data_IF_906625371675
#
_entry.id   IF_906625371675
#
_cell.length_a   1.000
_cell.length_b   1.000
_cell.length_c   1.000
_cell.angle_alpha   90.00
_cell.angle_beta   90.00
_cell.angle_gamma   90.00
#
_symmetry.space_group_name_H-M   'P 1'
#
loop_
_entity.id
_entity.type
_entity.pdbx_description
1 polymer ?
#
# COMPACT_ATOMS: atom_id res chain seq x y z
N UNK A 1 -11.19 -8.79 -23.41
CA UNK A 1 -10.56 -7.65 -24.38
C UNK A 1 -10.01 -6.46 -23.14
N UNK A 2 -8.69 -6.20 -22.99
CA UNK A 2 -8.13 -5.75 -24.08
C UNK A 2 -7.15 -4.13 -23.40
N UNK A 3 -7.47 -3.67 -22.08
CA UNK A 3 -7.32 -2.14 -22.06
C UNK A 3 -6.22 -2.02 -21.70
N UNK A 4 -4.82 -2.55 -22.36
CA UNK A 4 -3.74 -2.07 -22.03
C UNK A 4 -2.73 -2.05 -23.62
N UNK A 5 -3.24 -1.30 -24.87
CA UNK A 5 -3.02 -0.82 -25.82
C UNK A 5 -3.29 -0.04 -26.74
N UNK A 6 -2.64 1.66 -25.80
CA UNK A 6 -2.82 2.79 -26.74
C UNK A 6 -1.77 4.08 -25.62
N UNK A 7 -0.68 3.67 -25.02
CA UNK A 7 -0.49 4.88 -24.62
C UNK A 7 0.07 5.88 -25.25
N UNK A 8 -0.42 6.81 -25.48
CA UNK A 8 0.36 8.10 -26.61
C UNK A 8 1.07 8.55 -25.11
N UNK A 9 2.79 8.56 -25.49
CA UNK A 9 3.08 9.00 -24.48
C UNK A 9 3.91 10.83 -24.47
N UNK A 10 3.03 11.35 -23.44
CA UNK A 10 3.41 12.52 -23.55
C UNK A 10 4.90 12.82 -23.21
N UNK A 11 5.37 13.93 -23.79
CA UNK A 11 6.96 14.09 -23.12
C UNK A 11 7.43 14.01 -21.85
N UNK A 12 6.52 14.35 -21.05
CA UNK A 12 6.32 14.36 -19.29
C UNK A 12 6.54 13.18 -18.81
N UNK A 13 5.96 12.01 -19.31
CA UNK A 13 5.99 10.75 -19.01
C UNK A 13 6.72 9.51 -19.44
N UNK A 14 8.28 9.69 -20.00
CA UNK A 14 9.28 9.61 -20.49
C UNK A 14 10.37 9.71 -19.22
N UNK A 15 10.33 10.89 -18.68
CA UNK A 15 11.56 11.29 -17.55
C UNK A 15 10.85 9.98 -16.43
N UNK A 16 9.65 10.61 -15.76
CA UNK A 16 8.81 9.38 -14.84
C UNK A 16 9.34 8.14 -14.86
N UNK A 17 8.93 7.64 -16.09
CA UNK A 17 8.94 5.95 -16.23
C UNK A 17 10.78 5.63 -16.13
N UNK A 18 11.43 6.56 -16.31
CA UNK A 18 13.22 6.59 -16.26
C UNK A 18 13.29 6.58 -15.35
N UNK A 19 13.10 7.63 -14.09
CA UNK A 19 13.70 7.69 -12.74
C UNK A 19 12.72 6.77 -12.06
N UNK A 20 11.66 5.99 -12.38
CA UNK A 20 11.02 5.21 -11.30
C UNK A 20 12.07 3.88 -11.56
N UNK A 21 12.08 3.51 -12.90
CA UNK A 21 13.15 2.46 -13.70
C UNK A 21 14.42 1.81 -13.00
N UNK A 22 14.97 3.14 -12.62
CA UNK A 22 16.35 3.47 -12.02
C UNK A 22 16.14 3.07 -10.54
N UNK A 23 15.17 4.00 -10.11
CA UNK A 23 15.20 3.39 -8.49
C UNK A 23 14.64 2.45 -8.53
N UNK A 24 13.60 1.74 -8.40
CA UNK A 24 13.44 -0.10 -8.77
C UNK A 24 14.78 -0.79 -9.13
N UNK A 25 15.22 -0.80 -10.02
CA UNK A 25 16.52 -1.06 -10.02
C UNK A 25 17.65 -1.17 -8.91
N UNK A 26 17.96 0.09 -8.61
CA UNK A 26 18.94 0.15 -7.42
C UNK A 26 18.29 -0.54 -6.14
N UNK A 27 16.67 -0.83 -5.68
CA UNK A 27 16.73 -1.80 -5.01
C UNK A 27 16.64 -2.89 -4.45
N UNK A 28 16.29 -3.33 -6.24
CA UNK A 28 16.72 -4.95 -6.43
C UNK A 28 17.40 -5.76 -6.10
N UNK A 29 18.70 -4.75 -6.41
CA UNK A 29 20.01 -5.76 -6.02
C UNK A 29 20.21 -6.01 -4.57
N UNK A 30 19.96 -4.86 -4.01
CA UNK A 30 20.07 -5.23 -2.30
C UNK A 30 19.93 -6.31 -1.26
N UNK A 31 19.02 -6.73 -2.60
CA UNK A 31 18.19 -8.21 -1.71
C UNK A 31 18.72 -9.63 -1.89
N UNK A 32 19.98 -9.73 -2.67
CA UNK A 32 20.85 -10.42 -2.97
C UNK A 32 21.04 -11.31 -1.90
N UNK A 33 20.76 -10.93 -0.57
CA UNK A 33 21.61 -11.85 0.60
C UNK A 33 20.15 -12.39 1.46
N UNK A 34 19.01 -11.90 0.49
CA UNK A 34 17.21 -12.82 1.48
C UNK A 34 17.44 -13.81 1.25
N UNK A 35 16.16 -14.77 1.61
CA UNK A 35 15.79 -15.81 1.12
C UNK A 35 14.58 -15.38 0.21
N UNK A 36 14.76 -16.56 -0.61
CA UNK A 36 13.84 -16.19 -2.04
C UNK A 36 12.66 -16.02 -1.79
N UNK A 37 12.11 -16.48 -0.97
CA UNK A 37 10.73 -15.99 -0.65
C UNK A 37 10.43 -15.01 -0.18
N UNK A 38 11.54 -14.02 0.67
CA UNK A 38 11.17 -12.71 0.98
C UNK A 38 11.92 -11.81 -0.22
N UNK A 39 12.39 -12.41 -0.98
CA UNK A 39 13.25 -11.06 -2.26
C UNK A 39 11.93 -11.28 -3.18
N UNK A 40 10.81 -12.64 -3.69
CA UNK A 40 10.32 -12.90 -4.32
C UNK A 40 8.82 -11.96 -4.00
N UNK A 41 8.27 -11.76 -2.70
CA UNK A 41 7.45 -11.25 -2.17
C UNK A 41 7.90 -9.48 -2.00
N UNK A 42 8.75 -9.40 -1.51
CA UNK A 42 8.91 -7.43 -1.79
C UNK A 42 9.39 -7.31 -3.41
N UNK A 43 10.00 -7.84 -3.84
CA UNK A 43 9.55 -8.00 -5.63
C UNK A 43 8.51 -7.61 -5.87
N UNK A 44 7.16 -8.47 -6.34
CA UNK A 44 6.39 -7.69 -5.94
C UNK A 44 5.55 -6.76 -5.35
N UNK A 45 6.05 -6.63 -3.72
CA UNK A 45 5.87 -5.22 -3.56
C UNK A 45 6.16 -4.21 -4.00
N UNK A 46 7.26 -4.28 -4.72
CA UNK A 46 7.70 -3.28 -5.51
C UNK A 46 7.50 -3.22 -6.58
N UNK A 47 6.92 -4.03 -7.08
CA UNK A 47 6.16 -4.15 -8.40
C UNK A 47 4.94 -3.02 -8.72
N UNK A 48 4.14 -3.45 -7.45
CA UNK A 48 2.84 -3.21 -6.99
C UNK A 48 2.94 -1.58 -7.02
N UNK A 49 3.82 -1.29 -5.75
CA UNK A 49 4.65 0.19 -5.74
C UNK A 49 4.52 1.10 -6.91
N UNK A 50 5.00 0.45 -7.75
CA UNK A 50 5.59 1.49 -9.41
C UNK A 50 4.08 1.08 -9.79
N UNK A 51 3.41 0.29 -10.09
CA UNK A 51 2.13 0.28 -10.65
C UNK A 51 1.12 1.46 -10.44
N UNK A 52 1.21 1.21 -8.81
CA UNK A 52 0.41 2.28 -8.32
C UNK A 52 0.77 3.82 -8.08
N UNK A 53 1.83 4.02 -8.52
CA UNK A 53 2.42 5.61 -8.62
C UNK A 53 1.83 5.95 -10.28
N UNK A 54 2.43 5.06 -11.21
CA UNK A 54 2.07 4.76 -12.70
C UNK A 54 0.55 5.20 -12.57
N UNK A 55 -1.05 4.41 -12.17
CA UNK A 55 -1.58 4.89 -12.39
C UNK A 55 -1.97 6.31 -11.73
N UNK A 56 -1.19 6.35 -10.67
CA UNK A 56 -1.89 7.81 -10.14
C UNK A 56 -1.46 8.88 -11.15
N UNK A 57 -0.13 8.71 -11.46
CA UNK A 57 0.44 10.30 -12.42
C UNK A 57 0.06 9.89 -14.09
N UNK A 58 -0.34 8.80 -14.51
CA UNK A 58 -0.80 9.07 -16.09
C UNK A 58 -2.43 8.32 -15.85
N UNK A 59 -2.86 7.91 -15.19
CA UNK A 59 -4.30 7.36 -15.68
C UNK A 59 -5.35 8.17 -14.76
N UNK A 60 -5.47 8.62 -13.58
CA UNK A 60 -6.10 9.13 -12.33
C UNK A 60 -6.41 10.83 -13.29
N UNK A 61 -8.04 10.88 -12.72
CA UNK A 61 -8.86 11.54 -13.35
C UNK A 61 -7.76 13.45 -13.40
N UNK A 62 -7.77 14.40 -14.68
CA UNK A 62 -6.78 15.13 -14.53
C UNK A 62 -7.60 16.26 -13.11
N UNK A 63 -8.59 16.14 -13.00
CA UNK A 63 -9.66 17.48 -11.45
C UNK A 63 -8.63 16.85 -10.10
N UNK A 64 -8.02 15.76 -10.59
CA UNK A 64 -7.22 15.46 -8.81
C UNK A 64 -5.87 16.11 -9.16
N UNK A 65 -5.49 16.76 -10.22
CA UNK A 65 -4.10 17.36 -10.26
C UNK A 65 -3.04 16.35 -9.78
N UNK A 66 -3.18 15.48 -10.25
CA UNK A 66 -1.54 14.16 -9.83
C UNK A 66 -0.80 14.70 -10.91
N UNK A 67 -0.95 15.21 -11.83
CA UNK A 67 0.21 14.92 -13.22
C UNK A 67 0.96 16.06 -12.90
N UNK A 68 2.12 15.74 -12.56
CA UNK A 68 3.53 16.56 -12.42
C UNK A 68 4.66 15.46 -12.68
N UNK A 69 5.94 16.03 -13.05
CA UNK A 69 6.71 15.75 -13.00
C UNK A 69 7.81 15.42 -11.52
N UNK A 70 7.94 14.06 -11.08
CA UNK A 70 8.58 13.54 -9.77
C UNK A 70 10.04 14.02 -9.85
N UNK A 71 10.35 14.20 -8.69
CA UNK A 71 11.62 14.11 -8.41
C UNK A 71 12.70 13.13 -8.07
N UNK A 72 13.63 12.63 -8.02
CA UNK A 72 14.11 11.25 -7.80
C UNK A 72 13.45 10.85 -5.95
N UNK A 73 13.68 11.77 -4.87
CA UNK A 73 13.30 12.01 -4.08
C UNK A 73 11.96 11.71 -3.45
N UNK A 74 10.86 12.16 -4.45
CA UNK A 74 9.35 11.57 -4.70
C UNK A 74 9.40 10.83 -4.85
N UNK A 75 10.16 10.30 -5.54
CA UNK A 75 9.86 8.47 -6.42
C UNK A 75 10.29 7.37 -5.39
N UNK A 76 11.71 7.91 -4.75
CA UNK A 76 12.33 7.19 -3.36
C UNK A 76 11.44 7.03 -2.49
N UNK A 77 10.44 8.51 -1.84
CA UNK A 77 9.85 8.84 -0.84
C UNK A 77 8.40 7.62 -1.23
N UNK A 78 7.83 7.88 -2.56
CA UNK A 78 6.64 7.03 -2.58
C UNK A 78 6.97 5.12 -2.26
N UNK A 79 8.39 4.54 -3.09
CA UNK A 79 8.65 3.43 -2.96
C UNK A 79 8.31 3.40 -1.50
N UNK A 80 9.74 4.34 -0.23
CA UNK A 80 9.70 3.73 0.86
C UNK A 80 8.23 3.19 1.56
N UNK A 81 7.32 4.35 1.80
CA UNK A 81 6.26 4.35 2.11
C UNK A 81 4.82 3.70 1.30
N UNK A 82 4.97 3.38 0.18
CA UNK A 82 4.08 2.55 -0.19
C UNK A 82 4.35 1.00 0.05
N UNK A 83 5.73 0.64 -0.07
CA UNK A 83 6.49 -0.73 -0.08
C UNK A 83 6.24 -0.90 2.12
N UNK A 84 6.08 0.00 3.00
CA UNK A 84 5.86 -0.38 4.41
C UNK A 84 4.55 -0.65 4.51
N UNK A 85 4.11 -0.01 4.04
CA UNK A 85 1.65 -0.12 4.38
C UNK A 85 2.05 -1.41 3.51
N UNK A 86 2.25 -2.00 2.53
CA UNK A 86 2.27 -3.27 1.38
C UNK A 86 2.88 -4.32 2.31
N UNK A 87 4.02 -4.00 3.28
CA UNK A 87 4.29 -4.96 4.15
C UNK A 87 3.67 -4.76 5.21
N UNK A 88 2.86 -4.09 6.27
CA UNK A 88 2.24 -3.84 6.82
C UNK A 88 0.38 -4.38 6.85
N UNK A 89 -0.02 -4.49 5.77
CA UNK A 89 -1.21 -4.47 5.08
C UNK A 89 -0.81 -6.93 4.77
N UNK A 90 -0.06 -6.88 4.70
CA UNK A 90 0.26 -8.46 3.83
C UNK A 90 0.80 -8.81 5.55
N UNK A 91 0.95 -8.26 6.23
CA UNK A 91 1.28 -9.26 7.64
C UNK A 91 0.05 -9.06 8.43
N UNK A 92 -0.97 -8.05 8.46
CA UNK A 92 -2.50 -8.30 8.77
C UNK A 92 -3.26 -9.44 8.42
N UNK A 93 -3.10 -9.29 6.78
CA UNK A 93 -3.84 -9.66 6.18
C UNK A 93 -3.74 -11.47 6.12
N UNK A 94 -2.26 -12.12 6.12
CA UNK A 94 -1.67 -13.09 6.50
C UNK A 94 -2.06 -13.76 8.49
N UNK A 95 -2.04 -13.15 8.94
CA UNK A 95 -2.30 -12.89 10.49
C UNK A 95 -3.41 -14.16 10.87
N UNK A 96 -3.50 -15.31 11.19
CA UNK A 96 -4.61 -16.09 11.66
C UNK A 96 -4.23 -16.37 13.18
N UNK A 97 -5.43 -15.90 14.07
CA UNK A 97 -5.35 -15.93 15.30
C UNK A 97 -5.14 -17.32 15.59
N UNK A 98 -6.12 -18.23 14.71
CA UNK A 98 -6.02 -20.00 15.12
C UNK A 98 -4.83 -20.70 14.97
N UNK A 99 -3.62 -20.24 14.55
CA UNK A 99 -2.56 -21.33 14.37
C UNK A 99 -2.15 -21.67 15.31
N UNK A 100 -1.32 -23.03 15.16
CA UNK A 100 -0.71 -23.54 16.45
C UNK A 100 0.53 -22.51 16.31
N UNK A 101 1.03 -22.59 17.91
CA UNK A 101 1.91 -22.17 18.51
C UNK A 101 3.46 -22.01 17.85
N UNK A 102 3.75 -23.14 17.04
CA UNK A 102 4.87 -23.00 16.05
C UNK A 102 4.79 -22.24 14.95
N UNK A 103 3.57 -22.50 14.05
CA UNK A 103 3.01 -21.55 12.86
C UNK A 103 3.08 -20.25 13.06
N UNK A 104 2.95 -19.70 14.26
CA UNK A 104 3.03 -18.30 14.79
C UNK A 104 4.31 -18.01 15.50
N UNK A 105 5.47 -18.83 15.83
CA UNK A 105 6.83 -18.46 15.44
C UNK A 105 7.24 -18.32 14.24
N UNK A 106 6.76 -18.99 13.67
CA UNK A 106 7.34 -19.25 12.35
C UNK A 106 6.88 -18.14 12.00
N UNK A 107 5.78 -17.64 11.70
CA UNK A 107 5.08 -16.14 10.73
C UNK A 107 5.96 -15.43 11.43
N UNK A 108 5.45 -14.98 12.68
CA UNK A 108 6.43 -14.00 13.21
C UNK A 108 8.02 -13.92 13.01
N UNK A 109 8.42 -14.71 12.87
CA UNK A 109 10.18 -14.96 12.08
C UNK A 109 10.10 -14.16 10.57
N UNK A 110 9.28 -15.01 9.73
CA UNK A 110 9.75 -14.46 8.10
C UNK A 110 9.03 -12.71 8.54
N UNK A 111 7.83 -12.36 8.77
CA UNK A 111 7.63 -10.93 8.97
C UNK A 111 8.74 -10.09 9.25
N UNK A 112 9.69 -10.60 10.58
CA UNK A 112 10.71 -9.81 11.39
C UNK A 112 11.50 -9.62 10.19
N UNK A 113 12.01 -10.64 9.49
CA UNK A 113 12.95 -10.63 8.16
C UNK A 113 12.16 -10.25 7.09
N UNK A 114 11.34 -9.77 6.56
CA UNK A 114 10.90 -9.20 6.29
C UNK A 114 10.88 -7.51 5.97
N UNK A 115 10.50 -7.10 7.51
CA UNK A 115 11.24 -5.30 7.98
C UNK A 115 11.83 -5.45 7.92
N UNK A 116 13.08 -6.33 8.50
CA UNK A 116 14.78 -6.44 8.28
C UNK A 116 15.32 -6.19 7.29
N UNK A 117 14.80 -6.73 6.01
CA UNK A 117 14.98 -6.49 4.83
C UNK A 117 14.54 -5.15 4.36
N UNK A 118 13.44 -4.87 5.06
CA UNK A 118 12.66 -3.14 4.47
C UNK A 118 13.99 -2.25 5.16
N UNK A 119 14.05 -2.38 6.25
CA UNK A 119 15.03 -1.01 6.62
C UNK A 119 16.30 -1.06 6.11
N UNK A 120 17.32 -2.69 5.88
CA UNK A 120 18.56 -2.60 5.42
C UNK A 120 18.27 -1.84 4.12
N UNK A 121 17.02 -1.53 3.42
CA UNK A 121 17.24 -1.09 1.98
C UNK A 121 16.90 -0.07 1.70
N UNK A 122 16.13 0.28 2.43
CA UNK A 122 15.65 1.89 2.57
C UNK A 122 16.08 3.22 3.59
N UNK A 123 17.28 1.99 4.34
CA UNK A 123 18.27 2.63 5.35
C UNK A 123 16.99 3.11 6.32
N UNK A 124 16.37 2.54 6.49
CA UNK A 124 15.12 2.77 7.73
C UNK A 124 15.64 1.83 9.02
N UNK A 125 14.65 2.61 10.23
CA UNK A 125 14.91 2.13 11.13
C UNK A 125 13.32 1.90 12.18
N UNK A 126 12.62 1.24 11.32
CA UNK A 126 11.04 1.04 11.25
C UNK A 126 11.10 -0.35 12.58
N UNK A 127 10.43 -0.09 13.25
CA UNK A 127 9.67 -0.79 14.34
C UNK A 127 8.53 -1.34 14.42
N UNK A 128 7.65 -2.62 14.67
CA UNK A 128 6.62 -3.19 14.76
C UNK A 128 5.52 -1.85 15.24
N UNK A 129 5.70 -0.89 15.30
CA UNK A 129 4.92 -0.21 16.15
C UNK A 129 4.62 0.93 15.22
N UNK A 130 5.64 1.20 13.75
CA UNK A 130 5.10 1.81 12.61
C UNK A 130 4.63 1.14 11.59
N UNK A 131 4.46 -0.21 11.96
CA UNK A 131 3.76 -1.12 10.84
C UNK A 131 2.39 -0.98 11.77
N UNK A 132 2.21 -0.94 12.86
CA UNK A 132 0.86 -1.24 13.82
C UNK A 132 0.34 0.54 13.32
N UNK A 133 1.13 0.95 13.22
CA UNK A 133 0.65 2.46 12.60
C UNK A 133 -0.06 2.68 11.07
N UNK A 134 0.63 1.84 9.99
CA UNK A 134 -0.10 2.14 8.93
C UNK A 134 -1.13 0.75 8.52
N UNK A 135 -1.14 0.07 9.34
CA UNK A 135 -2.22 -0.52 9.47
C UNK A 135 -3.17 -1.40 10.57
N UNK A 136 -3.46 0.27 11.77
CA UNK A 136 -3.84 0.46 12.47
C UNK A 136 -5.48 -0.40 12.68
N UNK A 137 -5.94 -0.14 11.80
CA UNK A 137 -7.83 0.01 11.48
C UNK A 137 -7.56 -1.63 10.42
N UNK A 138 -6.50 -2.82 10.38
CA UNK A 138 -7.19 -3.80 9.96
C UNK A 138 -6.46 -4.89 11.33
N UNK A 139 -5.92 -3.99 12.28
CA UNK A 139 -5.66 -4.81 13.08
C UNK A 139 -7.33 -4.62 14.00
N UNK A 140 -7.61 -3.64 13.93
CA UNK A 140 -8.99 -3.09 14.40
C UNK A 140 -9.67 -4.22 14.45
N UNK A 141 -10.31 -4.22 13.03
CA UNK A 141 -10.97 -5.17 12.48
C UNK A 141 -10.48 -6.74 12.62
N UNK A 142 -9.39 -6.97 12.35
CA UNK A 142 -8.91 -8.30 12.74
C UNK A 142 -9.22 -8.82 13.96
N UNK A 143 -9.56 -7.60 15.24
CA UNK A 143 -10.05 -8.10 16.62
C UNK A 143 -11.21 -8.53 16.58
N UNK A 144 -12.05 -7.09 16.25
CA UNK A 144 -13.58 -7.06 16.56
C UNK A 144 -14.19 -7.51 15.33
N UNK A 145 -13.63 -8.35 14.40
CA UNK A 145 -14.22 -9.06 13.45
C UNK A 145 -15.39 -8.25 12.61
N UNK A 146 -16.00 -7.43 12.25
CA UNK A 146 -17.15 -6.58 12.24
C UNK A 146 -17.28 -7.23 10.90
N UNK A 147 -16.35 -6.98 9.32
CA UNK A 147 -16.82 -7.84 8.70
C UNK A 147 -17.70 -9.30 8.79
N UNK A 148 -17.05 -9.88 9.09
CA UNK A 148 -18.47 -11.50 9.98
C UNK A 148 -19.43 -11.13 10.24
N UNK A 149 -18.90 -9.97 11.80
CA UNK A 149 -20.78 -9.87 12.13
C UNK A 149 -21.66 -8.81 11.37
N UNK A 150 -21.41 -8.32 9.89
CA UNK A 150 -22.55 -7.59 9.26
C UNK A 150 -21.76 -6.52 9.13
N UNK A 151 -21.25 -6.07 9.88
CA UNK A 151 -21.16 -4.28 10.03
C UNK A 151 -20.20 -3.51 8.96
N UNK A 152 -20.53 -3.78 7.94
CA UNK A 152 -19.41 -3.18 6.78
C UNK A 152 -19.49 -2.28 6.96
N UNK A 153 -19.82 -0.83 7.65
CA UNK A 153 -19.91 0.64 8.38
C UNK A 153 -18.58 0.48 8.71
N UNK A 154 -18.24 -0.57 9.43
CA UNK A 154 -17.25 -0.05 10.65
C UNK A 154 -16.20 -0.77 10.16
N UNK A 155 -16.08 -1.78 9.08
CA UNK A 155 -15.13 -2.28 8.47
C UNK A 155 -14.58 -1.16 7.58
N UNK A 156 -15.26 -0.77 6.93
CA UNK A 156 -14.53 0.29 5.86
C UNK A 156 -14.37 1.48 6.68
N UNK A 157 -15.03 1.81 7.44
CA UNK A 157 -14.21 2.97 8.31
C UNK A 157 -12.93 2.51 9.37
N UNK A 158 -12.66 1.65 9.08
CA UNK A 158 -11.01 1.09 9.71
C UNK A 158 -10.07 1.25 8.53
N UNK A 159 -10.62 0.37 7.39
CA UNK A 159 -9.88 0.25 6.17
C UNK A 159 -9.72 2.04 5.81
N UNK A 160 -10.68 2.68 5.60
CA UNK A 160 -10.29 4.36 5.31
C UNK A 160 -9.18 5.27 6.54
N UNK A 161 -9.67 4.58 7.78
CA UNK A 161 -7.97 5.01 8.67
C UNK A 161 -6.83 4.92 8.30
N UNK A 162 -6.44 3.64 7.57
CA UNK A 162 -5.42 2.87 7.17
C UNK A 162 -5.19 3.99 5.77
N UNK A 163 -5.87 3.75 4.89
CA UNK A 163 -6.09 4.90 4.03
C UNK A 163 -5.87 6.47 3.78
N UNK A 164 -6.45 7.03 5.19
CA UNK A 164 -5.97 8.27 5.53
C UNK A 164 -4.43 8.47 5.94
N UNK A 165 -4.12 7.67 6.95
CA UNK A 165 -2.51 7.58 7.25
C UNK A 165 -1.76 7.53 5.88
N UNK A 166 -1.50 6.75 5.39
CA UNK A 166 -0.86 6.51 4.01
C UNK A 166 -0.70 7.68 2.95
N UNK A 167 -2.32 7.72 2.23
CA UNK A 167 -2.38 8.65 1.61
C UNK A 167 -2.09 10.13 1.99
N UNK A 168 -2.39 10.68 3.33
CA UNK A 168 -2.21 11.55 3.33
C UNK A 168 -0.48 12.24 3.83
N UNK A 169 0.27 11.26 3.98
CA UNK A 169 1.59 11.35 3.70
C UNK A 169 1.65 11.71 2.62
N UNK A 170 1.47 10.75 1.64
CA UNK A 170 1.87 10.61 0.39
C UNK A 170 1.63 12.30 0.03
N UNK A 171 0.40 12.70 0.21
CA UNK A 171 -0.48 13.99 -0.55
C UNK A 171 0.28 15.53 0.26
N UNK A 172 0.56 15.32 1.36
CA UNK A 172 1.66 16.42 2.12
C UNK A 172 3.29 16.23 1.20
N UNK A 173 3.70 15.29 1.10
CA UNK A 173 5.27 15.31 0.71
C UNK A 173 5.54 15.28 -1.02
N UNK A 174 4.55 14.62 -1.56
CA UNK A 174 5.00 14.38 -2.57
C UNK A 174 3.71 15.64 -3.58
N UNK A 175 2.90 16.23 -3.47
CA UNK A 175 1.68 16.80 -3.79
C UNK A 175 1.60 18.52 -2.90
N UNK A 176 2.67 18.38 -2.01
CA UNK A 176 2.36 19.73 -0.80
C UNK A 176 1.00 20.05 -0.83
N UNK A 177 0.22 18.92 -0.60
CA UNK A 177 -1.42 19.01 -0.18
C UNK A 177 -1.69 18.90 1.30
N UNK A 178 -2.36 19.76 1.87
CA UNK A 178 -2.52 19.65 3.09
C UNK A 178 -4.01 18.74 3.83
N UNK A 179 -3.98 17.93 4.49
CA UNK A 179 -5.12 16.98 4.93
C UNK A 179 -6.25 18.07 5.74
N UNK A 180 -7.05 18.88 5.25
CA UNK A 180 -7.92 19.97 6.18
C UNK A 180 -8.68 19.44 7.08
N UNK A 181 -9.49 19.50 7.90
CA UNK A 181 -10.61 19.06 8.74
C UNK A 181 -11.59 18.81 7.83
N UNK A 182 -12.08 19.27 6.52
CA UNK A 182 -13.07 19.09 5.78
C UNK A 182 -12.82 17.96 5.37
N UNK A 183 -11.56 17.29 4.71
CA UNK A 183 -11.62 16.08 4.49
C UNK A 183 -11.29 14.94 5.08
N UNK A 184 -11.53 15.62 6.47
CA UNK A 184 -11.18 13.97 7.56
C UNK A 184 -12.65 14.16 7.71
N UNK A 185 -13.51 15.15 8.18
CA UNK A 185 -14.76 14.52 8.38
C UNK A 185 -15.77 14.44 7.24
N UNK A 186 -15.43 14.62 6.18
CA UNK A 186 -15.97 13.69 5.14
C UNK A 186 -15.46 12.34 4.90
N UNK A 187 -14.45 11.99 5.04
CA UNK A 187 -13.71 10.64 5.35
C UNK A 187 -14.31 9.60 6.42
N UNK A 188 -14.85 10.30 7.68
CA UNK A 188 -15.21 9.95 8.77
C UNK A 188 -16.73 9.75 8.52
N UNK A 189 -17.91 10.47 7.63
CA UNK A 189 -19.05 10.04 7.65
C UNK A 189 -19.12 9.15 6.63
N UNK A 190 -17.98 8.70 5.91
CA UNK A 190 -18.40 7.94 4.41
C UNK A 190 -19.01 6.45 4.43
N UNK A 191 -19.64 6.47 3.78
CA UNK A 191 -20.70 4.98 3.70
C UNK A 191 -20.22 4.05 2.71
N UNK A 192 -20.12 2.92 2.86
CA UNK A 192 -20.43 1.63 1.75
C UNK A 192 -21.07 2.23 0.54
N UNK A 193 -20.51 2.25 -0.74
CA UNK A 193 -21.36 2.10 -1.86
C UNK A 193 -21.36 3.93 -1.66
N UNK A 194 -21.45 4.64 -1.37
CA UNK A 194 -21.37 6.22 -1.69
C UNK A 194 -20.58 7.04 -2.55
N UNK A 195 -21.12 7.81 -3.33
CA UNK A 195 -20.14 8.49 -4.48
C UNK A 195 -19.19 9.69 -3.64
N UNK A 196 -18.36 9.51 -3.67
CA UNK A 196 -17.54 10.56 -2.97
C UNK A 196 -17.44 11.85 -3.80
N UNK A 197 -18.26 12.56 -5.42
CA UNK A 197 -17.85 13.64 -5.59
C UNK A 197 -18.81 14.51 -5.17
N UNK A 198 -19.23 14.42 -3.77
CA UNK A 198 -19.60 15.40 -2.92
C UNK A 198 -18.94 15.83 -1.93
N UNK A 199 -17.48 15.08 -1.74
CA UNK A 199 -16.73 15.43 -0.64
C UNK A 199 -15.86 16.03 -1.26
N UNK A 200 -15.01 16.95 -0.20
CA UNK A 200 -13.54 17.66 -0.48
C UNK A 200 -12.50 16.87 -1.46
N UNK A 201 -12.03 17.94 -2.02
CA UNK A 201 -11.17 17.19 -3.27
C UNK A 201 -10.32 16.20 -2.70
N UNK A 202 -9.76 16.83 -1.00
CA UNK A 202 -8.27 16.22 -0.57
C UNK A 202 -8.92 14.47 -0.24
N UNK A 203 -10.24 14.83 0.36
CA UNK A 203 -10.70 13.28 0.62
C UNK A 203 -11.04 12.39 -0.49
N UNK A 204 -11.49 13.10 -1.33
CA UNK A 204 -11.48 12.21 -2.43
C UNK A 204 -10.04 11.58 -3.36
N UNK A 205 -9.01 12.34 -2.77
CA UNK A 205 -7.68 11.81 -3.19
C UNK A 205 -7.23 10.38 -2.67
N UNK A 206 -7.73 10.69 -0.92
CA UNK A 206 -7.24 10.12 0.06
C UNK A 206 -7.99 8.47 -0.46
N UNK A 207 -8.84 8.73 -0.65
CA UNK A 207 -10.01 7.23 -1.58
C UNK A 207 -9.25 6.91 -2.10
N UNK A 208 -9.23 7.18 -3.46
CA UNK A 208 -8.51 6.93 -4.51
C UNK A 208 -6.78 6.46 -4.33
N UNK A 209 -6.17 6.87 -3.70
CA UNK A 209 -4.65 6.92 -3.39
C UNK A 209 -4.37 5.61 -3.10
N UNK A 210 -5.53 5.04 -0.98
CA UNK A 210 -5.76 4.26 -0.39
C UNK A 210 -6.01 2.92 -1.08
N UNK A 211 -7.46 3.68 -1.83
CA UNK A 211 -8.12 2.08 -2.50
C UNK A 211 -7.27 1.66 -3.23
N UNK A 212 -6.48 2.29 -4.61
CA UNK A 212 -6.10 1.96 -5.66
C UNK A 212 -4.61 0.95 -4.51
N UNK A 213 -3.97 1.65 -3.88
CA UNK A 213 -3.01 0.80 -3.20
C UNK A 213 -2.81 -0.39 -2.56
N UNK A 214 -4.41 -0.51 -2.51
CA UNK A 214 -5.27 -1.41 -1.29
C UNK A 214 -5.89 -2.50 -2.44
N UNK A 215 -6.65 -1.96 -3.50
CA UNK A 215 -6.97 -2.83 -4.73
C UNK A 215 -5.67 -3.67 -5.16
N UNK A 216 -4.53 -2.81 -5.42
CA UNK A 216 -3.17 -3.35 -5.93
C UNK A 216 -2.58 -4.39 -5.27
N UNK A 217 -2.66 -4.66 -3.34
CA UNK A 217 -1.81 -5.06 -3.03
C UNK A 217 -2.68 -6.24 -2.98
N UNK A 218 -3.47 -6.60 -2.98
CA UNK A 218 -5.16 -7.92 -3.35
C UNK A 218 -4.37 -8.64 -4.72
N UNK A 219 -3.36 -7.60 -5.65
CA UNK A 219 -2.69 -8.87 -5.96
C UNK A 219 -1.53 -9.01 -5.78
N UNK A 220 -1.25 -8.82 -4.79
CA UNK A 220 0.23 -9.41 -4.05
C UNK A 220 -0.78 -10.37 -3.40
N UNK A 221 -1.36 -10.36 -2.55
CA UNK A 221 -1.55 -11.64 -1.64
C UNK A 221 -2.17 -12.71 -2.70
N UNK A 222 -2.95 -12.52 -3.65
CA UNK A 222 -3.61 -13.41 -4.45
C UNK A 222 -3.16 -14.60 -4.73
N UNK A 223 -1.77 -14.60 -5.27
CA UNK A 223 -0.79 -15.89 -5.55
C UNK A 223 -0.19 -16.50 -4.69
N UNK A 224 -0.16 -15.65 -3.36
CA UNK A 224 0.87 -16.05 -2.56
C UNK A 224 -0.08 -17.19 -1.31
N UNK A 225 -1.23 -16.73 -1.03
CA UNK A 225 -2.23 -17.26 -0.61
C UNK A 225 -2.54 -18.31 -0.50
N UNK A 226 -2.43 -19.06 -1.27
CA UNK A 226 -2.61 -21.15 -1.93
C UNK A 226 -1.09 -21.71 -0.83
N UNK A 227 -0.60 -21.16 -1.15
CA UNK A 227 1.13 -21.51 -0.71
C UNK A 227 1.44 -21.28 0.99
N UNK A 228 0.87 -20.16 1.62
CA UNK A 228 0.53 -20.16 2.90
C UNK A 228 -0.20 -20.56 3.78
N UNK A 229 -1.71 -21.24 2.55
CA UNK A 229 -2.68 -21.76 3.83
C UNK A 229 -2.05 -23.42 3.69
N UNK A 230 -1.44 -23.87 2.93
CA UNK A 230 -0.74 -25.14 2.44
C UNK A 230 0.44 -25.47 3.59
N UNK A 231 1.06 -24.68 3.51
CA UNK A 231 2.72 -24.43 4.41
C UNK A 231 3.02 -24.90 5.70
N UNK A 232 1.70 -24.00 6.25
CA UNK A 232 1.02 -23.34 7.35
C UNK A 232 -0.01 -23.77 7.38
N UNK A 233 -0.68 -25.19 7.93
CA UNK A 233 -1.68 -25.65 7.98
C UNK A 233 -2.92 -24.80 8.33
N UNK A 234 -3.70 -24.25 7.60
CA UNK A 234 -5.20 -23.49 7.95
C UNK A 234 -5.90 -24.15 7.86
#
# INVERSE_FOLDING_TARGET
>A
MGFLNKFGGSKEDAPNKTTIVQVRGSLNGLFASESKEIRDLFGKILDVAEQSLRGVLFIAPEEFGFKKMLTKEEIDFWFRRVSLALVAYSYCFFYVEEQSPSAQYSFNKFWQRMLDSYNKIFNENVTIDVVDHYAAGMIEESKKKFSKSGNEKQALRLMLKDYTTLAGELLEKIWHENVNQKALDDLQNHKPGENTRAYDLTAQKIVLLGRGIWETHLEIVAPFLPNLMTEYKI
#
